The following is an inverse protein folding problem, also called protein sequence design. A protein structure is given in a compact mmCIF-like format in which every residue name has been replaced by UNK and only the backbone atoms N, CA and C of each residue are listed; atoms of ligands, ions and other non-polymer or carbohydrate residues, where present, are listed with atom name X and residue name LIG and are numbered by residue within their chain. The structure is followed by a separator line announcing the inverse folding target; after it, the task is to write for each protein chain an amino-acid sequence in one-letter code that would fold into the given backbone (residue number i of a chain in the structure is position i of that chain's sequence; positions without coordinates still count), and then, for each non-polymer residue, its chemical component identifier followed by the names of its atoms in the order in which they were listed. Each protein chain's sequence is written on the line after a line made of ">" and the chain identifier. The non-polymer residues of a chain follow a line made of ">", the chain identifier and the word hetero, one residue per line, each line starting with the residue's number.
data_IF_347958340920
#
_entry.id   IF_347958340920
#
_cell.length_a   1.000
_cell.length_b   1.000
_cell.length_c   1.000
_cell.angle_alpha   90.00
_cell.angle_beta   90.00
_cell.angle_gamma   90.00
#
_symmetry.space_group_name_H-M   'P 1'
#
loop_
_entity.id
_entity.type
_entity.pdbx_description
1 polymer ?
#
# COMPACT_ATOMS: atom_id res chain seq x y z
N UNK A 1 56.43 -22.12 31.67
CA UNK A 1 56.14 -23.07 31.75
C UNK A 1 54.22 -22.96 32.33
N UNK A 2 53.15 -23.46 32.21
CA UNK A 2 52.35 -24.48 31.04
C UNK A 2 51.15 -23.95 30.32
N UNK A 3 50.99 -23.83 29.13
CA UNK A 3 51.24 -24.69 28.02
C UNK A 3 49.62 -25.64 28.10
N UNK A 4 48.66 -25.10 27.55
CA UNK A 4 47.46 -26.07 27.00
C UNK A 4 46.94 -25.19 25.71
N UNK A 5 47.04 -26.30 24.57
CA UNK A 5 45.95 -26.15 23.15
C UNK A 5 44.93 -27.04 23.51
N UNK A 6 43.67 -26.53 23.31
CA UNK A 6 42.84 -27.47 22.59
C UNK A 6 41.81 -26.96 21.49
N UNK A 7 41.95 -27.45 20.11
CA UNK A 7 41.67 -27.51 18.83
C UNK A 7 40.10 -28.08 19.04
N UNK A 8 38.88 -27.53 19.14
CA UNK A 8 37.29 -27.65 18.39
C UNK A 8 37.19 -27.09 17.00
N UNK A 9 36.98 -27.09 15.83
CA UNK A 9 35.71 -26.78 15.07
C UNK A 9 34.66 -27.82 15.29
N UNK A 10 33.15 -27.62 15.31
CA UNK A 10 32.62 -27.11 14.02
C UNK A 10 31.55 -26.18 14.05
N UNK A 11 30.81 -25.63 13.74
CA UNK A 11 29.63 -25.32 12.60
C UNK A 11 29.48 -24.16 12.07
N UNK A 12 28.86 -24.60 10.96
CA UNK A 12 27.77 -23.75 9.75
C UNK A 12 27.23 -22.41 10.83
N UNK A 13 27.47 -21.08 10.76
CA UNK A 13 26.95 -19.91 10.78
C UNK A 13 25.64 -19.97 9.76
N UNK A 14 24.49 -20.98 10.22
CA UNK A 14 22.75 -20.61 9.99
C UNK A 14 22.39 -19.47 10.22
N UNK A 15 21.36 -18.45 9.77
CA UNK A 15 20.67 -17.62 9.68
C UNK A 15 20.51 -16.57 10.80
N UNK A 16 20.65 -15.04 10.39
CA UNK A 16 20.43 -13.99 11.38
C UNK A 16 19.89 -12.97 10.12
N UNK A 17 19.38 -12.60 9.36
CA UNK A 17 18.22 -11.74 8.71
C UNK A 17 17.32 -11.59 9.22
N UNK A 18 16.62 -10.87 9.82
CA UNK A 18 15.81 -10.53 11.64
C UNK A 18 14.59 -10.24 10.00
N UNK A 19 13.80 -11.50 10.18
CA UNK A 19 12.13 -11.34 10.08
C UNK A 19 11.91 -9.28 11.42
N UNK A 20 11.48 -8.61 10.93
CA UNK A 20 11.09 -7.30 11.50
C UNK A 20 9.81 -7.26 11.81
N UNK A 21 9.64 -8.14 13.17
CA UNK A 21 7.79 -8.37 12.82
C UNK A 21 7.26 -6.72 13.61
N UNK A 22 7.24 -6.56 12.27
CA UNK A 22 6.41 -5.16 12.32
C UNK A 22 4.64 -5.72 12.63
N UNK A 23 4.48 -5.73 14.07
CA UNK A 23 2.82 -5.98 14.43
C UNK A 23 2.02 -5.14 13.55
N UNK A 24 1.21 -5.82 12.87
CA UNK A 24 0.19 -5.45 11.53
C UNK A 24 -0.87 -4.86 12.44
N UNK A 25 -0.12 -3.53 12.30
CA UNK A 25 -1.71 -2.44 12.67
C UNK A 25 -2.56 -2.65 11.46
N UNK A 26 -3.70 -3.26 11.61
CA UNK A 26 -4.89 -3.60 10.94
C UNK A 26 -5.76 -2.41 11.18
N UNK A 27 -5.86 -1.00 10.51
CA UNK A 27 -6.69 0.16 10.87
C UNK A 27 -7.64 -0.07 9.62
N UNK A 28 -9.25 -0.22 10.31
CA UNK A 28 -10.14 0.28 8.92
C UNK A 28 -10.55 1.55 9.19
N UNK A 29 -10.82 2.17 8.04
CA UNK A 29 -11.54 3.63 7.94
C UNK A 29 -12.68 3.25 7.22
N UNK A 30 -13.35 3.98 7.57
CA UNK A 30 -15.25 4.61 7.39
C UNK A 30 -15.15 5.76 6.83
N UNK A 31 -16.27 6.06 5.88
CA UNK A 31 -17.04 6.90 5.35
C UNK A 31 -17.56 7.74 6.52
N UNK A 32 -18.52 8.98 6.02
CA UNK A 32 -19.00 9.70 6.85
C UNK A 32 -20.32 9.30 7.44
N UNK A 33 -21.02 7.75 6.16
CA UNK A 33 -22.02 7.26 6.54
C UNK A 33 -21.96 5.85 7.23
N UNK A 34 -20.45 5.74 8.04
CA UNK A 34 -20.05 4.30 8.89
C UNK A 34 -19.55 3.01 7.93
N UNK A 35 -19.73 3.39 6.42
CA UNK A 35 -19.03 2.27 5.37
C UNK A 35 -17.93 1.99 5.64
N UNK A 36 -17.31 0.69 5.53
CA UNK A 36 -15.95 1.19 5.68
C UNK A 36 -15.68 1.25 3.82
N UNK A 37 -14.32 1.84 3.67
CA UNK A 37 -14.07 2.18 2.36
C UNK A 37 -12.61 2.32 2.07
N UNK A 38 -11.77 1.88 3.13
CA UNK A 38 -10.52 1.62 3.38
C UNK A 38 -9.84 1.14 4.44
N UNK A 39 -8.55 0.17 4.63
CA UNK A 39 -7.81 -0.04 5.80
C UNK A 39 -6.46 0.22 5.24
N UNK A 40 -5.77 -0.04 6.49
CA UNK A 40 -4.32 0.08 6.58
C UNK A 40 -3.98 -1.10 6.76
N UNK A 41 -3.03 -1.86 6.09
CA UNK A 41 -2.24 -3.21 6.03
C UNK A 41 -0.51 -2.52 6.12
N UNK A 42 0.07 -2.50 7.33
CA UNK A 42 1.34 -2.11 7.35
C UNK A 42 1.43 -0.50 7.00
N UNK A 43 2.15 -0.62 5.97
CA UNK A 43 2.57 1.08 5.21
C UNK A 43 1.52 1.23 3.96
N UNK A 44 0.37 0.52 3.89
CA UNK A 44 0.14 0.81 2.47
C UNK A 44 -1.86 0.84 2.75
N UNK A 45 -2.18 2.15 2.59
CA UNK A 45 -3.41 2.28 2.20
C UNK A 45 -4.03 2.02 1.17
N UNK A 46 -5.06 0.48 1.66
CA UNK A 46 -5.46 -0.38 0.69
C UNK A 46 -7.06 0.25 0.08
N UNK A 47 -8.10 0.37 -0.65
CA UNK A 47 -9.08 0.59 -1.10
C UNK A 47 -9.79 -0.27 -2.36
N UNK A 48 -10.70 -0.85 -1.99
CA UNK A 48 -11.38 -1.53 -3.37
C UNK A 48 -12.34 -1.02 -3.71
N UNK A 49 -11.88 -0.40 -5.24
CA UNK A 49 -13.25 -0.05 -5.71
C UNK A 49 -13.57 -0.35 -7.09
N UNK A 50 -14.67 -0.41 -7.95
CA UNK A 50 -15.12 -0.10 -9.13
C UNK A 50 -14.84 0.56 -10.05
N UNK A 51 -14.48 0.27 -11.25
CA UNK A 51 -13.75 1.37 -12.21
C UNK A 51 -14.97 2.07 -12.91
N UNK A 52 -15.94 1.14 -13.14
CA UNK A 52 -16.77 1.82 -13.63
C UNK A 52 -17.57 2.94 -13.24
N UNK A 53 -17.74 2.44 -11.78
CA UNK A 53 -18.63 3.54 -10.82
C UNK A 53 -17.31 4.80 -10.25
N UNK A 54 -16.11 4.45 -10.48
CA UNK A 54 -15.44 5.25 -9.17
C UNK A 54 -14.02 6.00 -9.84
N UNK A 55 -14.05 5.28 -10.88
CA UNK A 55 -12.95 5.99 -11.81
C UNK A 55 -13.24 7.26 -12.57
N UNK A 56 -11.93 8.22 -12.28
CA UNK A 56 -12.53 9.67 -12.50
C UNK A 56 -12.49 9.54 -14.12
N UNK A 57 -13.12 10.24 -15.10
CA UNK A 57 -13.04 10.25 -16.37
C UNK A 57 -11.78 11.31 -17.11
N UNK A 58 -12.22 12.50 -16.23
CA UNK A 58 -11.45 13.73 -16.64
C UNK A 58 -10.80 14.57 -15.20
N UNK A 59 -9.22 14.80 -14.95
CA UNK A 59 -8.53 13.90 -15.81
C UNK A 59 -8.76 11.83 -15.34
N UNK A 60 -8.51 11.19 -16.33
CA UNK A 60 -8.46 10.13 -15.97
C UNK A 60 -7.65 9.67 -14.57
N UNK A 61 -8.46 8.76 -13.35
CA UNK A 61 -7.30 8.80 -12.33
C UNK A 61 -8.14 8.33 -11.23
N UNK A 62 -8.30 8.16 -9.50
CA UNK A 62 -8.80 7.58 -8.77
C UNK A 62 -8.47 8.86 -7.81
N UNK A 63 -9.62 8.47 -7.05
CA UNK A 63 -9.97 9.48 -6.03
C UNK A 63 -9.76 8.90 -4.29
N UNK A 64 -9.26 9.72 -3.53
CA UNK A 64 -8.90 9.28 -2.01
C UNK A 64 -10.12 10.40 -1.57
N UNK A 65 -10.57 9.86 0.30
CA UNK A 65 -11.51 11.31 0.26
C UNK A 65 -9.87 11.81 1.35
N UNK A 66 -9.54 13.16 1.58
CA UNK A 66 -8.67 13.98 2.32
C UNK A 66 -8.68 13.74 3.78
N UNK A 67 -9.55 13.20 4.66
CA UNK A 67 -9.91 12.97 6.00
C UNK A 67 -8.91 11.67 6.10
N UNK A 68 -9.57 10.43 5.37
CA UNK A 68 -9.10 9.17 5.44
C UNK A 68 -7.44 8.81 4.71
N UNK A 69 -7.16 10.28 3.80
CA UNK A 69 -5.65 10.21 3.04
C UNK A 69 -4.83 10.42 4.44
N UNK A 70 -5.17 11.54 5.18
CA UNK A 70 -4.79 12.31 6.32
C UNK A 70 -4.33 11.41 7.41
N UNK A 71 -5.96 10.87 7.77
CA UNK A 71 -5.73 9.25 8.77
C UNK A 71 -4.24 8.67 9.01
N UNK A 72 -4.37 8.46 7.27
CA UNK A 72 -3.54 7.20 7.21
C UNK A 72 -2.27 7.63 7.46
N UNK A 73 -1.90 8.63 7.09
CA UNK A 73 -1.08 9.05 6.86
C UNK A 73 -0.60 9.61 8.53
N UNK A 74 -0.82 9.71 9.37
CA UNK A 74 -0.67 9.88 10.08
C UNK A 74 -0.55 8.36 10.83
N UNK A 75 -1.69 7.55 10.82
CA UNK A 75 -1.14 5.99 11.25
C UNK A 75 0.09 5.29 10.97
N UNK A 76 0.82 5.89 9.58
CA UNK A 76 2.04 5.03 9.42
C UNK A 76 2.18 5.15 7.68
N UNK A 77 0.70 5.42 6.62
CA UNK A 77 0.59 4.56 5.50
C UNK A 77 1.90 5.80 4.82
N UNK A 78 2.85 5.10 3.79
CA UNK A 78 3.23 5.82 3.06
C UNK A 78 3.00 5.83 1.44
N UNK A 79 2.01 4.22 1.14
CA UNK A 79 2.00 4.00 -0.22
C UNK A 79 0.09 3.68 0.32
N UNK A 80 -0.50 4.20 -0.87
CA UNK A 80 -1.70 4.55 -1.60
C UNK A 80 -2.01 3.01 -2.58
N UNK A 81 -2.69 2.10 -2.66
CA UNK A 81 -3.23 0.91 -3.35
C UNK A 81 -4.76 0.85 -3.20
N UNK A 82 -4.94 1.10 -4.78
CA UNK A 82 -5.71 0.66 -5.17
C UNK A 82 -6.45 -0.29 -5.96
N UNK A 83 -7.42 -1.23 -5.43
CA UNK A 83 -7.63 -2.87 -6.11
C UNK A 83 -9.25 -2.63 -7.10
N UNK A 84 -9.11 -2.33 -8.29
CA UNK A 84 -10.66 -2.27 -9.11
C UNK A 84 -10.63 -3.79 -9.57
N UNK A 85 -11.71 -4.32 -8.89
CA UNK A 85 -12.46 -5.48 -8.66
C UNK A 85 -13.16 -6.08 -10.42
N UNK A 86 -13.33 -4.83 -10.43
CA UNK A 86 -13.94 -5.35 -11.91
C UNK A 86 -12.96 -5.54 -13.25
N UNK A 87 -11.85 -4.88 -13.46
CA UNK A 87 -10.78 -4.90 -14.20
C UNK A 87 -9.65 -6.46 -13.66
N UNK A 88 -9.63 -6.00 -12.35
CA UNK A 88 -8.28 -7.25 -11.42
C UNK A 88 -6.90 -5.98 -11.97
N UNK A 89 -7.18 -4.62 -12.18
CA UNK A 89 -5.92 -3.93 -11.63
C UNK A 89 -5.79 -3.46 -10.26
N UNK A 90 -4.57 -3.62 -10.23
CA UNK A 90 -3.59 -2.86 -8.52
C UNK A 90 -3.44 -1.91 -9.32
N UNK A 91 -3.20 -0.48 -8.70
CA UNK A 91 -2.85 0.82 -9.32
C UNK A 91 -2.41 1.08 -7.69
N UNK A 92 -0.86 1.37 -7.75
CA UNK A 92 -0.51 1.83 -6.51
C UNK A 92 0.34 3.01 -6.67
N UNK A 93 0.72 4.00 -5.97
CA UNK A 93 0.92 4.97 -6.24
C UNK A 93 2.01 5.40 -4.26
N UNK A 94 2.78 6.66 -4.03
CA UNK A 94 3.59 7.13 -2.99
C UNK A 94 2.53 8.13 -2.16
N UNK A 95 1.92 8.29 -1.20
CA UNK A 95 1.06 9.30 -0.85
C UNK A 95 1.52 10.67 -1.18
N UNK A 96 3.15 10.99 -1.20
CA UNK A 96 3.74 12.18 -1.58
C UNK A 96 3.33 12.52 -2.94
N UNK A 97 2.59 11.79 -3.80
CA UNK A 97 2.38 12.30 -5.09
C UNK A 97 1.07 12.78 -4.98
N UNK A 98 0.14 12.70 -3.67
CA UNK A 98 -1.08 13.46 -4.09
C UNK A 98 -0.83 14.48 -3.55
N UNK A 99 0.12 14.75 -2.67
CA UNK A 99 0.64 16.10 -2.37
C UNK A 99 1.50 17.00 -3.12
N UNK A 100 1.90 16.29 -3.98
CA UNK A 100 2.33 17.34 -5.60
C UNK A 100 1.50 17.05 -6.68
N UNK A 101 0.68 16.23 -7.03
CA UNK A 101 0.22 16.05 -8.33
C UNK A 101 -1.49 16.03 -8.16
N UNK A 102 -1.95 15.71 -6.92
CA UNK A 102 -3.20 15.59 -6.73
C UNK A 102 -4.14 16.63 -6.74
N UNK A 103 -5.38 16.77 -7.36
CA UNK A 103 -6.29 17.62 -7.57
C UNK A 103 -7.03 17.32 -6.52
N UNK A 104 -7.89 18.67 -5.71
CA UNK A 104 -8.65 18.76 -4.60
C UNK A 104 -10.37 18.86 -5.24
N UNK A 105 -11.18 18.77 -4.98
CA UNK A 105 -12.89 18.54 -5.18
C UNK A 105 -13.21 17.83 -4.42
N UNK A 106 -15.00 18.33 -4.27
CA UNK A 106 -15.73 18.06 -3.74
C UNK A 106 -17.17 17.48 -4.66
N UNK A 107 -17.87 16.43 -4.29
CA UNK A 107 -19.35 16.68 -5.54
C UNK A 107 -20.24 16.05 -4.41
N UNK A 108 -20.76 16.27 -3.27
CA UNK A 108 -21.08 16.13 -1.71
C UNK A 108 -20.91 15.13 -1.14
N UNK A 109 -19.71 14.71 -1.46
CA UNK A 109 -19.30 13.13 -1.05
C UNK A 109 -17.98 13.48 0.33
N UNK A 110 -17.68 14.57 0.74
CA UNK A 110 -16.72 15.03 1.36
C UNK A 110 -15.37 15.64 0.50
N UNK A 111 -14.80 16.26 0.78
CA UNK A 111 -13.43 16.56 0.01
C UNK A 111 -12.66 15.55 -0.32
N UNK A 112 -12.50 15.49 -1.64
CA UNK A 112 -11.51 14.62 -2.04
C UNK A 112 -10.67 14.55 -2.59
N UNK A 113 -9.18 13.85 -2.86
CA UNK A 113 -7.95 14.08 -3.73
C UNK A 113 -7.76 13.23 -4.77
N UNK A 114 -7.80 13.53 -6.06
CA UNK A 114 -7.94 12.35 -7.69
C UNK A 114 -6.17 13.04 -7.78
N UNK A 115 -5.77 11.59 -8.07
CA UNK A 115 -4.34 11.63 -8.47
C UNK A 115 -4.54 10.78 -9.82
N UNK A 116 -4.26 11.60 -11.07
CA UNK A 116 -4.57 11.24 -12.29
C UNK A 116 -3.47 9.47 -12.88
N UNK A 117 -4.21 8.84 -12.86
CA UNK A 117 -3.15 7.58 -14.14
C UNK A 117 -1.81 7.43 -14.13
N UNK A 118 -1.58 8.46 -15.00
CA UNK A 118 -0.35 8.70 -15.38
C UNK A 118 0.96 8.72 -13.93
N UNK A 119 0.44 8.77 -12.77
CA UNK A 119 1.51 8.76 -11.77
C UNK A 119 1.27 7.83 -10.58
N UNK A 120 0.30 6.40 -11.20
CA UNK A 120 -0.23 4.88 -10.94
C UNK A 120 1.09 3.87 -11.06
N UNK A 121 1.88 3.31 -10.73
CA UNK A 121 2.11 1.74 -11.05
C UNK A 121 0.86 1.08 -11.44
N UNK A 122 0.97 0.64 -12.41
CA UNK A 122 -0.12 -0.37 -12.22
C UNK A 122 0.20 -2.11 -12.59
N UNK A 123 -0.25 -2.59 -11.70
CA UNK A 123 0.03 -3.94 -12.36
C UNK A 123 -1.64 -4.90 -12.36
N UNK A 124 -1.39 -6.16 -13.10
CA UNK A 124 -2.83 -7.25 -12.99
C UNK A 124 -3.04 -8.17 -12.09
N UNK A 125 -3.52 -7.93 -11.10
CA UNK A 125 -3.60 -8.96 -10.51
C UNK A 125 -3.94 -10.40 -10.61
N UNK A 126 -3.00 -11.74 -10.98
CA UNK A 126 -2.75 -12.73 -11.30
C UNK A 126 -1.88 -12.59 -12.44
N UNK A 127 -1.03 -11.77 -13.32
CA UNK A 127 0.15 -11.62 -13.47
C UNK A 127 1.26 -11.58 -12.33
N UNK A 128 1.27 -12.80 -11.07
CA UNK A 128 2.47 -12.75 -10.71
C UNK A 128 3.54 -13.55 -11.37
N UNK A 129 4.28 -13.03 -11.75
CA UNK A 129 5.97 -13.38 -12.73
C UNK A 129 5.90 -14.45 -11.55
N UNK A 130 5.71 -15.81 -12.65
CA UNK A 130 6.27 -16.87 -12.06
C UNK A 130 7.65 -16.76 -12.14
N UNK A 131 8.14 -16.50 -11.60
CA UNK A 131 10.27 -16.89 -11.54
C UNK A 131 9.67 -18.59 -12.03
N UNK A 132 9.62 -19.29 -13.05
CA UNK A 132 10.20 -20.48 -13.19
C UNK A 132 11.59 -21.00 -12.76
N UNK A 133 11.59 -21.66 -11.67
CA UNK A 133 12.64 -21.86 -10.58
C UNK A 133 13.74 -22.79 -12.11
N UNK A 134 15.13 -22.47 -11.67
CA UNK A 134 15.94 -22.99 -11.90
C UNK A 134 15.97 -24.52 -11.81
#
# INVERSE_FOLDING_TARGET
>A
MTGIQDNRKPAAGTAGQGEASFGAVRQTYFSAQGKPVASLDGHILRKRVRGSVHQLRKPAGWAIDCDILHKARGDGATVVEVDDVESGKVYTAAMRLFDLYGFKFDRGFGAQVGLPLKFWRVEIAGVRQLALWG
#
